data_IF_270535583288
#
_entry.id   IF_270535583288
#
_cell.length_a   1.000
_cell.length_b   1.000
_cell.length_c   1.000
_cell.angle_alpha   90.00
_cell.angle_beta   90.00
_cell.angle_gamma   90.00
#
_symmetry.space_group_name_H-M   'P 1'
#
loop_
_entity.id
_entity.type
_entity.pdbx_description
1 polymer ?
#
# COMPACT_ATOMS: atom_id res chain seq x y z
N UNK A 1 -16.94 9.21 -4.81
CA UNK A 1 -15.79 9.11 -6.19
C UNK A 1 -14.64 9.06 -5.79
N UNK A 2 -14.57 7.29 -5.95
CA UNK A 2 -13.36 7.01 -4.98
C UNK A 2 -11.66 7.18 -5.68
N UNK A 3 -11.76 7.86 -6.61
CA UNK A 3 -10.62 7.85 -7.60
C UNK A 3 -9.93 9.35 -6.47
N UNK A 4 -10.86 10.36 -6.53
CA UNK A 4 -10.19 11.37 -5.55
C UNK A 4 -9.47 11.64 -4.03
N UNK A 5 -10.42 10.31 -3.53
CA UNK A 5 -9.69 9.87 -2.22
C UNK A 5 -8.16 9.44 -2.55
N UNK A 6 -8.29 8.31 -3.50
CA UNK A 6 -7.01 7.42 -3.95
C UNK A 6 -5.92 8.39 -4.25
N UNK A 7 -6.01 9.40 -4.59
CA UNK A 7 -4.86 10.08 -5.20
C UNK A 7 -4.18 11.36 -3.87
N UNK A 8 -5.41 11.58 -3.27
CA UNK A 8 -4.72 12.45 -1.83
C UNK A 8 -4.47 11.52 -0.78
N UNK A 9 -4.73 10.13 -0.53
CA UNK A 9 -4.26 9.53 -0.20
C UNK A 9 -2.30 9.31 -0.19
N UNK A 10 -2.24 8.54 -1.59
CA UNK A 10 -1.03 8.67 -2.63
C UNK A 10 -0.06 9.55 -1.97
N UNK A 11 -0.41 11.07 -2.43
CA UNK A 11 0.05 11.94 -2.19
C UNK A 11 0.70 12.51 -0.34
N UNK A 12 -0.18 12.08 0.29
CA UNK A 12 -0.34 12.28 1.75
C UNK A 12 0.86 10.82 2.04
N UNK A 13 1.24 9.42 1.40
CA UNK A 13 1.92 8.57 1.97
C UNK A 13 3.50 8.79 1.76
N UNK A 14 3.67 9.64 0.56
CA UNK A 14 4.85 10.46 -0.14
C UNK A 14 5.75 11.02 1.12
N UNK A 15 4.97 11.50 1.71
CA UNK A 15 5.30 12.44 3.12
C UNK A 15 5.58 11.34 4.29
N UNK A 16 4.92 10.47 3.99
CA UNK A 16 5.10 9.40 5.73
C UNK A 16 5.91 7.93 5.54
N UNK A 17 7.10 8.33 5.02
CA UNK A 17 7.99 7.02 5.18
C UNK A 17 8.12 5.96 6.07
N UNK A 18 8.17 6.32 7.03
CA UNK A 18 8.06 5.22 8.54
C UNK A 18 6.73 4.43 8.78
N UNK A 19 5.48 5.14 8.40
CA UNK A 19 3.90 4.54 8.37
C UNK A 19 3.95 3.37 7.11
N UNK A 20 4.82 3.93 5.88
CA UNK A 20 4.57 3.30 5.20
C UNK A 20 5.50 2.12 4.72
N UNK A 21 7.09 2.08 5.57
CA UNK A 21 7.50 0.98 5.99
C UNK A 21 6.91 0.11 6.59
N UNK A 22 6.45 0.32 7.42
CA UNK A 22 5.39 -0.40 8.11
C UNK A 22 4.38 -0.81 8.20
N UNK A 23 3.80 -0.54 6.61
CA UNK A 23 2.83 -1.15 6.13
C UNK A 23 3.06 -2.13 5.01
N UNK A 24 4.32 -2.11 4.65
CA UNK A 24 5.37 -2.98 3.71
C UNK A 24 5.64 -4.16 4.84
N UNK A 25 5.85 -3.73 6.06
CA UNK A 25 6.27 -4.92 6.71
C UNK A 25 4.95 -5.82 7.15
N UNK A 26 3.69 -5.06 7.52
CA UNK A 26 2.51 -5.73 8.36
C UNK A 26 1.75 -6.26 6.80
N UNK A 27 1.51 -6.16 5.52
CA UNK A 27 0.61 -6.25 4.85
C UNK A 27 1.37 -7.20 3.24
N UNK A 28 2.86 -7.19 3.19
CA UNK A 28 3.52 -7.71 2.52
C UNK A 28 4.12 -8.74 2.58
N UNK A 29 3.94 -10.18 2.13
CA UNK A 29 4.49 -10.97 2.56
C UNK A 29 5.63 -11.20 1.43
N UNK A 30 7.00 -11.72 1.58
CA UNK A 30 7.93 -11.98 0.72
C UNK A 30 7.30 -12.67 -0.46
N UNK A 31 7.12 -12.50 -1.29
CA UNK A 31 7.00 -13.50 -2.11
C UNK A 31 8.36 -13.88 -2.89
N UNK A 32 9.05 -15.15 -3.09
CA UNK A 32 9.91 -15.68 -3.63
C UNK A 32 10.36 -15.10 -4.60
N UNK A 33 9.70 -14.45 -5.12
CA UNK A 33 10.33 -13.49 -6.60
C UNK A 33 10.88 -12.49 -6.47
N UNK A 34 12.08 -11.95 -5.94
CA UNK A 34 12.44 -10.84 -5.39
C UNK A 34 11.96 -9.46 -5.74
N UNK A 35 10.91 -8.89 -6.75
CA UNK A 35 10.61 -8.03 -7.53
C UNK A 35 9.16 -8.07 -7.05
N UNK A 36 8.36 -8.87 -6.64
CA UNK A 36 7.09 -9.26 -6.44
C UNK A 36 6.81 -9.04 -5.01
N UNK A 37 5.24 -8.98 -4.50
CA UNK A 37 4.43 -8.88 -3.03
C UNK A 37 3.77 -9.66 -3.47
N UNK A 38 3.10 -10.58 -2.13
CA UNK A 38 2.14 -11.09 -1.91
C UNK A 38 1.29 -10.05 -1.02
N UNK A 39 -0.22 -9.77 -1.28
CA UNK A 39 -0.82 -8.78 -0.36
C UNK A 39 -1.53 -9.79 0.89
N UNK A 40 -1.12 -9.58 2.16
CA UNK A 40 -1.76 -10.56 3.16
C UNK A 40 -3.30 -10.49 3.20
N UNK A 41 -3.82 -9.01 3.06
CA UNK A 41 -5.57 -8.66 3.14
C UNK A 41 -6.13 -9.31 2.48
N UNK A 42 -5.69 -9.45 0.90
CA UNK A 42 -6.49 -9.39 0.01
C UNK A 42 -5.64 -10.85 -0.72
N UNK A 43 -4.72 -11.17 -0.81
CA UNK A 43 -4.09 -12.57 -1.02
C UNK A 43 -3.50 -12.15 -2.70
N UNK A 44 -3.60 -11.08 -2.94
CA UNK A 44 -3.27 -10.26 -4.12
C UNK A 44 -1.65 -10.54 -4.89
N UNK A 45 -1.30 -11.18 -5.83
CA UNK A 45 -0.44 -11.08 -6.41
C UNK A 45 0.21 -10.07 -7.10
N UNK A 46 0.76 -8.94 -6.51
CA UNK A 46 1.50 -7.57 -7.38
C UNK A 46 3.24 -7.77 -7.96
N UNK A 47 3.33 -7.59 -8.89
CA UNK A 47 4.64 -8.07 -9.97
C UNK A 47 5.49 -7.11 -9.63
N UNK A 48 5.79 -5.74 -8.60
CA UNK A 48 6.22 -5.00 -8.47
C UNK A 48 6.25 -4.42 -6.85
N UNK A 49 7.47 -4.58 -6.26
CA UNK A 49 7.64 -4.12 -4.82
C UNK A 49 7.76 -3.00 -4.44
N UNK A 50 8.35 -2.44 -5.47
CA UNK A 50 7.95 -0.97 -5.30
C UNK A 50 7.45 -0.05 -4.70
N UNK A 51 8.08 1.02 -3.86
CA UNK A 51 7.04 1.72 -2.69
C UNK A 51 5.64 2.58 -3.65
N UNK A 52 5.71 3.13 -5.07
CA UNK A 52 4.80 3.38 -5.77
C UNK A 52 3.88 2.14 -6.07
N UNK A 53 4.17 1.30 -6.08
CA UNK A 53 3.18 0.04 -6.86
C UNK A 53 2.44 -0.40 -5.58
N UNK A 54 3.46 -0.54 -4.13
CA UNK A 54 2.99 -0.85 -3.29
C UNK A 54 1.76 0.38 -2.51
N UNK A 55 1.97 1.70 -2.51
CA UNK A 55 1.17 2.92 -2.34
C UNK A 55 0.20 2.79 -3.20
N UNK A 56 0.21 2.02 -4.57
CA UNK A 56 -0.70 2.51 -5.65
C UNK A 56 -2.08 1.20 -5.24
N UNK A 57 -1.44 0.24 -5.03
CA UNK A 57 -2.40 -1.18 -4.21
C UNK A 57 -3.05 -0.93 -2.85
N UNK A 58 -2.62 -0.47 -2.11
CA UNK A 58 -2.97 -0.37 -0.67
C UNK A 58 -4.33 1.04 -1.03
N UNK A 59 -4.26 2.36 -2.10
CA UNK A 59 -4.95 3.35 -2.26
C UNK A 59 -6.25 3.08 -2.90
N UNK A 60 -5.66 1.88 -3.60
CA UNK A 60 -7.11 1.26 -4.50
C UNK A 60 -8.28 0.39 -4.07
N UNK A 61 -7.37 -0.76 -3.47
CA UNK A 61 -7.77 -1.84 -2.94
C UNK A 61 -8.10 -1.90 -1.36
N UNK A 62 -7.43 -1.08 -0.74
CA UNK A 62 -7.21 -1.08 0.47
C UNK A 62 -7.28 0.21 1.20
N UNK A 63 -8.26 1.49 0.70
CA UNK A 63 -8.73 2.66 1.09
C UNK A 63 -9.43 2.95 2.58
N UNK A 64 -10.19 2.15 2.98
CA UNK A 64 -10.37 2.03 4.17
C UNK A 64 -9.12 2.16 5.62
N UNK A 65 -8.67 0.53 5.04
CA UNK A 65 -6.85 0.66 5.63
C UNK A 65 -5.84 1.75 6.16
N UNK A 66 -6.20 2.20 4.60
CA UNK A 66 -4.81 3.62 4.33
C UNK A 66 -5.56 4.98 5.03
N UNK A 67 -6.74 4.76 5.03
CA UNK A 67 -7.30 5.87 5.92
C UNK A 67 -7.34 5.81 7.49
N UNK A 68 -7.66 4.53 7.79
CA UNK A 68 -7.20 4.58 9.66
C UNK A 68 -5.69 4.68 9.91
N UNK A 69 -5.01 4.21 8.99
CA UNK A 69 -3.44 4.32 9.37
C UNK A 69 -2.63 6.28 9.39
N UNK A 70 -3.49 6.88 8.28
CA UNK A 70 -3.17 8.04 8.40
C UNK A 70 -3.81 9.06 9.26
N UNK A 71 -4.73 8.68 9.90
CA UNK A 71 -5.99 9.39 10.74
C UNK A 71 -5.35 9.03 11.77
N UNK A 72 -4.60 9.79 12.76
CA UNK A 72 -4.57 10.87 13.68
C UNK A 72 -3.21 11.91 13.80
#
# INVERSE_FOLDING_TARGET
>A
MPFKEAVDIREKMIFHGDKLQSLKQQYIAKSGKADSFQCKACQMFVIDNSMPSVIKHFAFYHTEEMQKMMGD
#
